data_IF_981433737566
#
_entry.id   IF_981433737566
#
_cell.length_a   1.000
_cell.length_b   1.000
_cell.length_c   1.000
_cell.angle_alpha   90.00
_cell.angle_beta   90.00
_cell.angle_gamma   90.00
#
_symmetry.space_group_name_H-M   'P 1'
#
loop_
_entity.id
_entity.type
_entity.pdbx_description
1 polymer ?
#
# COMPACT_ATOMS: atom_id res chain seq x y z
N UNK A 1 5.70 -5.90 -15.04
CA UNK A 1 4.61 -5.72 -15.73
C UNK A 1 3.81 -4.69 -15.09
N UNK A 2 3.80 -3.35 -14.81
CA UNK A 2 2.77 -1.98 -14.47
C UNK A 2 1.67 -2.92 -14.65
N UNK A 3 0.93 -3.37 -13.61
CA UNK A 3 -0.40 -3.26 -13.65
C UNK A 3 -1.18 -1.52 -13.85
N UNK A 4 -2.17 -1.41 -15.33
CA UNK A 4 -2.65 0.01 -15.51
C UNK A 4 -3.68 0.58 -14.01
N UNK A 5 -3.06 1.01 -13.11
CA UNK A 5 -3.60 1.19 -12.31
C UNK A 5 -4.66 2.97 -12.55
N UNK A 6 -5.22 3.19 -12.83
CA UNK A 6 -6.21 4.44 -12.84
C UNK A 6 -5.66 5.68 -11.97
N UNK A 7 -6.29 5.02 -10.67
CA UNK A 7 -6.72 5.70 -9.33
C UNK A 7 -5.32 5.16 -8.18
N UNK A 8 -4.67 6.09 -8.14
CA UNK A 8 -3.83 5.75 -6.98
C UNK A 8 -3.79 6.83 -5.99
N UNK A 9 -3.16 6.59 -4.99
CA UNK A 9 -2.97 7.03 -3.99
C UNK A 9 -1.56 6.63 -2.87
N UNK A 10 -0.96 7.77 -2.54
CA UNK A 10 0.52 7.62 -1.87
C UNK A 10 0.79 8.39 -0.94
N UNK A 11 1.50 7.86 0.73
CA UNK A 11 2.02 8.38 1.57
C UNK A 11 2.94 8.23 1.76
N UNK A 12 3.87 9.76 1.68
CA UNK A 12 5.19 9.53 1.51
C UNK A 12 6.05 9.45 2.88
N UNK A 13 7.09 9.12 3.57
CA UNK A 13 7.47 8.87 4.71
C UNK A 13 6.64 8.80 5.88
N UNK A 14 5.93 8.23 5.41
CA UNK A 14 5.18 7.39 6.52
C UNK A 14 6.44 6.61 7.73
N UNK A 15 6.20 6.88 9.28
CA UNK A 15 7.36 6.44 10.22
C UNK A 15 7.10 5.02 10.86
N UNK A 16 7.33 4.46 9.65
CA UNK A 16 6.86 2.87 10.03
C UNK A 16 8.10 1.99 8.91
N UNK A 17 8.19 1.15 9.39
CA UNK A 17 9.32 0.02 8.69
C UNK A 17 8.59 -0.54 7.56
N UNK A 18 9.11 -0.79 6.65
CA UNK A 18 8.24 -1.34 5.39
C UNK A 18 8.03 -3.36 5.89
N UNK A 19 9.08 -3.70 6.63
CA UNK A 19 8.58 -4.98 7.28
C UNK A 19 7.37 -5.18 7.71
N UNK A 20 6.82 -4.09 8.43
CA UNK A 20 5.76 -3.82 9.57
C UNK A 20 4.43 -3.87 8.63
N UNK A 21 4.73 -3.31 7.12
CA UNK A 21 3.86 -2.59 6.53
C UNK A 21 3.29 -4.12 5.51
N UNK A 22 4.13 -4.66 4.97
CA UNK A 22 3.83 -5.84 4.06
C UNK A 22 2.92 -6.94 4.06
N UNK A 23 3.02 -7.73 5.25
CA UNK A 23 1.50 -8.77 5.81
C UNK A 23 0.45 -7.75 6.03
N UNK A 24 0.20 -6.46 6.29
CA UNK A 24 -0.60 -5.97 6.11
C UNK A 24 -1.61 -5.33 4.55
N UNK A 25 -0.07 -5.06 4.30
CA UNK A 25 -0.55 -4.96 2.35
C UNK A 25 -1.09 -5.89 1.84
N UNK A 26 -0.64 -7.20 1.80
CA UNK A 26 -0.93 -8.36 1.72
C UNK A 26 -1.98 -9.09 1.81
N UNK A 27 -3.00 -8.42 2.63
CA UNK A 27 -4.12 -9.04 3.15
C UNK A 27 -4.76 -8.71 2.57
N UNK A 28 -4.93 -7.03 1.53
CA UNK A 28 -5.68 -6.55 0.98
C UNK A 28 -5.58 -6.41 -0.28
N UNK A 29 -4.61 -6.69 -0.89
CA UNK A 29 -4.16 -6.95 -2.34
C UNK A 29 -4.78 -7.99 -2.73
N UNK A 30 -6.09 -7.41 -3.88
CA UNK A 30 -6.87 -8.26 -4.87
C UNK A 30 -8.29 -8.30 -4.26
N UNK A 31 -8.61 -7.70 -3.47
CA UNK A 31 -9.50 -7.38 -2.66
C UNK A 31 -10.52 -5.99 -3.28
N UNK A 32 -11.88 -6.17 -2.61
CA UNK A 32 -12.86 -4.76 -3.02
C UNK A 32 -12.22 -3.83 -2.43
N UNK A 33 -12.18 -2.33 -3.00
CA UNK A 33 -12.16 -1.37 -2.40
C UNK A 33 -13.14 -1.33 -1.12
N UNK A 34 -14.10 -1.57 -0.81
CA UNK A 34 -15.34 -1.81 0.09
C UNK A 34 -14.61 -2.41 1.41
N UNK A 35 -14.22 -3.52 0.55
CA UNK A 35 -13.81 -5.09 1.86
C UNK A 35 -12.67 -4.82 2.35
N UNK A 36 -11.38 -3.71 1.70
CA UNK A 36 -9.99 -4.03 2.37
C UNK A 36 -10.19 -2.93 3.97
N UNK A 37 -11.12 -1.77 3.53
CA UNK A 37 -11.04 -0.87 4.94
C UNK A 37 -11.69 -2.16 6.03
N UNK A 38 -12.70 -2.95 6.19
CA UNK A 38 -13.50 -3.67 7.16
C UNK A 38 -12.49 -4.70 7.68
N UNK A 39 -11.78 -5.45 6.64
CA UNK A 39 -10.41 -6.31 7.19
C UNK A 39 -9.15 -5.51 7.70
N UNK A 40 -8.46 -4.34 7.34
CA UNK A 40 -7.89 -3.23 8.09
C UNK A 40 -8.13 -2.85 9.55
N UNK A 41 -9.64 -3.11 9.24
CA UNK A 41 -10.23 -2.15 10.73
C UNK A 41 -10.04 -3.51 11.95
N UNK A 42 -10.09 -4.27 11.62
CA UNK A 42 -9.81 -5.36 13.34
C UNK A 42 -8.60 -5.63 13.38
N UNK A 43 -7.41 -5.15 12.51
CA UNK A 43 -6.18 -5.24 13.06
C UNK A 43 -5.94 -4.85 13.95
N UNK A 44 -5.07 -4.26 14.93
CA UNK A 44 -4.53 -3.54 15.33
C UNK A 44 -3.60 -3.05 15.83
N UNK A 45 -2.60 -3.22 14.83
CA UNK A 45 -1.74 -3.00 13.99
C UNK A 45 -1.77 -1.66 13.66
N UNK A 46 -0.69 -0.63 14.08
CA UNK A 46 -0.43 0.76 14.10
C UNK A 46 -0.66 1.01 12.63
N UNK A 47 0.24 -0.03 11.58
CA UNK A 47 0.42 0.39 10.14
C UNK A 47 -0.82 0.36 9.49
N UNK A 48 -2.12 -0.32 10.09
CA UNK A 48 -3.39 -0.52 9.61
C UNK A 48 -3.97 0.75 9.64
N UNK A 49 -3.74 1.53 10.23
CA UNK A 49 -4.38 2.95 10.34
C UNK A 49 -3.94 3.61 9.15
N UNK A 50 -2.39 3.40 9.11
CA UNK A 50 -1.97 4.14 7.73
C UNK A 50 -2.20 3.95 5.93
N UNK A 51 -2.72 2.84 6.69
CA UNK A 51 -2.84 2.11 4.87
C UNK A 51 -4.43 2.43 4.87
N UNK A 52 -5.60 2.28 5.78
CA UNK A 52 -6.88 3.05 5.77
C UNK A 52 -6.62 4.17 5.00
N UNK A 53 -6.12 4.78 5.71
CA UNK A 53 -6.13 6.71 5.36
C UNK A 53 -5.64 6.54 3.38
N UNK A 54 -4.63 5.99 2.96
CA UNK A 54 -4.36 6.07 1.69
C UNK A 54 -5.53 5.07 0.68
N UNK A 55 -5.83 4.42 0.99
CA UNK A 55 -6.82 3.90 0.66
C UNK A 55 -8.21 4.86 0.64
N UNK A 56 -8.39 5.25 1.86
CA UNK A 56 -9.86 6.39 1.42
C UNK A 56 -9.45 7.29 0.70
N UNK A 57 -7.98 7.89 0.86
CA UNK A 57 -7.51 8.87 -0.51
C UNK A 57 -7.69 8.59 -1.82
N UNK A 58 -7.22 7.40 -2.25
CA UNK A 58 -7.65 6.21 -3.65
C UNK A 58 -8.73 6.14 -4.15
N UNK A 59 -9.53 6.32 -3.36
CA UNK A 59 -11.47 5.84 -3.71
C UNK A 59 -11.81 6.99 -3.92
N UNK A 60 -11.07 8.32 -3.34
CA UNK A 60 -11.66 9.73 -2.74
C UNK A 60 -11.14 10.45 -4.17
N UNK A 61 -9.91 9.84 -5.09
CA UNK A 61 -8.93 9.97 -6.14
C UNK A 61 -10.02 9.89 -7.06
N UNK A 62 -10.54 8.35 -6.58
CA UNK A 62 -11.71 7.22 -7.85
C UNK A 62 -12.78 8.33 -8.01
N UNK A 63 -13.39 8.89 -7.06
CA UNK A 63 -14.90 9.42 -6.94
C UNK A 63 -14.63 10.93 -7.99
N UNK A 64 -13.14 11.41 -7.72
CA UNK A 64 -13.09 12.72 -8.29
C UNK A 64 -12.82 13.06 -9.88
N UNK A 65 -12.21 11.40 -10.12
CA UNK A 65 -12.23 11.21 -11.73
C UNK A 65 -13.43 10.57 -12.26
N UNK A 66 -14.82 10.70 -11.46
CA UNK A 66 -16.00 10.35 -12.19
C UNK A 66 -16.31 8.86 -12.12
N UNK A 67 -15.85 8.11 -11.21
CA UNK A 67 -16.08 6.63 -10.93
C UNK A 67 -17.34 6.72 -9.84
N UNK A 68 -18.88 6.43 -10.09
CA UNK A 68 -19.94 6.44 -9.35
C UNK A 68 -19.57 5.53 -7.85
N UNK A 69 -19.26 4.49 -7.79
CA UNK A 69 -19.26 3.34 -6.75
C UNK A 69 -17.36 3.37 -6.47
N UNK A 70 -16.59 3.95 -5.61
CA UNK A 70 -15.32 3.46 -6.22
C UNK A 70 -15.16 2.35 -5.00
N UNK A 71 -16.18 1.79 -4.02
CA UNK A 71 -16.06 0.57 -3.76
C UNK A 71 -16.06 -0.71 -4.83
N UNK A 72 -16.59 -0.56 -5.86
CA UNK A 72 -16.76 -1.68 -6.54
C UNK A 72 -15.24 -1.68 -7.62
N UNK A 73 -14.12 -0.90 -7.35
CA UNK A 73 -12.91 -1.04 -7.90
C UNK A 73 -11.65 -1.86 -6.96
N UNK A 74 -11.28 -2.99 -7.22
CA UNK A 74 -10.22 -3.67 -6.80
C UNK A 74 -8.74 -2.98 -6.66
N UNK A 75 -8.30 -3.55 -5.48
CA UNK A 75 -6.68 -2.78 -5.10
C UNK A 75 -6.03 -3.81 -5.68
N UNK A 76 -5.64 -3.34 -7.05
CA UNK A 76 -4.75 -3.72 -7.88
C UNK A 76 -3.38 -3.99 -7.34
N UNK A 77 -2.65 -2.87 -7.07
CA UNK A 77 -1.32 -2.53 -6.55
C UNK A 77 -1.63 -2.01 -5.24
N UNK A 78 -1.05 -2.76 -4.08
CA UNK A 78 -0.65 -2.61 -2.35
C UNK A 78 0.75 -2.20 -2.25
N UNK A 79 1.88 -1.64 -2.44
CA UNK A 79 2.89 -1.79 -2.36
C UNK A 79 3.58 -0.63 -0.98
N UNK A 80 4.99 -1.46 -0.42
CA UNK A 80 4.72 -0.34 0.20
C UNK A 80 6.68 -0.36 -0.13
N UNK A 81 7.05 0.98 -0.13
CA UNK A 81 9.06 0.82 -0.71
C UNK A 81 9.60 1.58 0.66
N UNK A 82 10.63 1.28 0.29
CA UNK A 82 11.57 1.99 1.75
C UNK A 82 11.82 3.21 1.09
N UNK A 83 11.86 4.44 2.43
CA UNK A 83 12.03 5.56 2.35
C UNK A 83 13.55 5.72 3.22
N UNK A 84 13.65 7.26 3.32
CA UNK A 84 15.01 7.58 4.40
C UNK A 84 15.24 6.49 5.58
N UNK A 85 16.40 6.95 6.15
CA UNK A 85 16.16 5.96 7.31
C UNK A 85 17.01 7.13 8.19
N UNK A 86 16.78 7.42 9.68
CA UNK A 86 17.41 8.11 10.30
C UNK A 86 18.07 7.40 11.48
N UNK A 87 19.62 8.07 11.65
CA UNK A 87 20.28 6.94 12.15
C UNK A 87 20.53 7.58 13.45
N UNK A 88 20.42 6.97 14.62
CA UNK A 88 20.82 7.52 16.05
C UNK A 88 21.47 6.22 16.59
N UNK A 89 22.39 7.25 17.59
CA UNK A 89 22.97 6.20 18.24
C UNK A 89 22.64 5.72 19.94
N UNK A 90 22.68 5.04 20.18
CA UNK A 90 22.12 4.31 21.61
C UNK A 90 23.63 3.62 22.31
N UNK A 91 23.78 4.29 23.31
CA UNK A 91 24.86 4.03 24.45
C UNK A 91 24.36 2.65 24.85
N UNK A 92 25.83 1.66 25.26
CA UNK A 92 25.16 0.57 25.63
C UNK A 92 26.34 -0.18 26.51
N UNK A 93 26.42 -0.98 27.55
CA UNK A 93 28.15 -1.57 28.17
C UNK A 93 29.00 -0.98 27.72
N UNK A 94 30.15 -1.22 28.45
CA UNK A 94 31.12 -1.06 28.12
C UNK A 94 31.89 0.51 27.29
N UNK A 95 31.37 1.47 27.36
CA UNK A 95 31.02 2.30 26.25
C UNK A 95 31.65 2.06 24.74
N UNK A 96 30.31 1.32 24.64
CA UNK A 96 30.22 1.13 22.94
C UNK A 96 28.83 1.46 22.43
N UNK A 97 28.65 2.13 21.48
CA UNK A 97 27.35 2.90 21.13
C UNK A 97 27.18 1.91 19.61
N UNK A 98 25.75 1.68 19.56
CA UNK A 98 25.38 0.59 18.68
C UNK A 98 23.92 1.84 17.85
N UNK A 99 24.24 1.45 16.56
CA UNK A 99 23.35 2.55 16.53
C UNK A 99 21.97 2.11 15.68
N UNK A 100 21.29 2.94 15.95
CA UNK A 100 19.58 2.46 15.57
C UNK A 100 18.74 3.42 14.51
N UNK A 101 18.75 2.12 13.61
CA UNK A 101 17.62 2.99 12.42
C UNK A 101 16.40 3.02 12.35
N UNK A 102 16.26 4.46 12.50
CA UNK A 102 14.35 4.45 12.40
C UNK A 102 14.04 4.94 10.79
N UNK A 103 13.70 3.36 10.30
CA UNK A 103 13.25 3.50 9.39
C UNK A 103 11.58 4.10 8.87
N UNK A 104 11.66 4.78 7.55
CA UNK A 104 10.42 5.33 7.14
C UNK A 104 9.55 4.51 5.70
N UNK A 105 8.91 4.39 5.40
CA UNK A 105 8.61 3.81 4.03
C UNK A 105 7.20 4.77 3.46
N UNK A 106 7.46 4.64 2.12
CA UNK A 106 6.28 5.09 0.99
C UNK A 106 5.15 4.11 1.03
N UNK A 107 4.13 4.33 1.29
CA UNK A 107 2.54 3.54 0.67
C UNK A 107 1.88 4.15 -0.26
N UNK A 108 1.92 2.97 -1.49
CA UNK A 108 1.10 3.31 -2.75
C UNK A 108 0.06 2.19 -2.66
N UNK A 109 -0.92 2.68 -2.75
CA UNK A 109 -2.73 1.92 -3.13
C UNK A 109 -2.44 2.57 -4.26
N UNK A 110 -3.31 1.76 -5.75
CA UNK A 110 -3.76 1.47 -6.63
C UNK A 110 -4.68 1.03 -6.94
N UNK A 111 -5.96 1.64 -7.54
CA UNK A 111 -6.93 0.99 -7.63
C UNK A 111 -6.93 0.67 -9.21
N UNK A 112 -8.39 -0.34 -9.75
CA UNK A 112 -8.34 -0.60 -10.79
C UNK A 112 -10.01 -1.17 -11.05
N UNK A 113 -10.52 -0.74 -12.43
CA UNK A 113 -11.74 -1.76 -12.74
C UNK A 113 -11.14 -3.00 -12.61
N UNK A 114 -11.99 -4.31 -12.95
CA UNK A 114 -12.41 -5.52 -13.11
C UNK A 114 -12.16 -5.52 -14.79
N UNK A 115 -12.65 -4.77 -15.57
CA UNK A 115 -12.35 -4.79 -16.81
C UNK A 115 -10.77 -4.72 -17.15
N UNK A 116 -10.38 -3.73 -16.39
CA UNK A 116 -9.17 -3.49 -16.39
C UNK A 116 -7.71 -4.30 -16.38
N UNK A 117 -8.60 -5.03 -15.06
CA UNK A 117 -7.57 -6.33 -14.69
C UNK A 117 -7.85 -7.54 -16.06
N UNK A 118 -9.12 -7.59 -16.34
CA UNK A 118 -9.31 -8.86 -17.24
C UNK A 118 -8.59 -8.58 -18.39
N UNK A 119 -8.18 -7.25 -19.35
CA UNK A 119 -7.72 -6.94 -20.02
C UNK A 119 -6.06 -7.12 -20.02
N UNK A 120 -5.29 -7.20 -18.68
CA UNK A 120 -4.11 -6.96 -18.60
C UNK A 120 -3.68 -8.46 -18.55
N UNK A 121 -4.84 -9.52 -17.97
CA UNK A 121 -4.09 -10.79 -17.95
C UNK A 121 -4.24 -11.79 -19.03
N UNK A 122 -5.25 -10.86 -20.21
CA UNK A 122 -5.54 -11.52 -21.53
C UNK A 122 -4.32 -11.03 -22.58
N UNK A 123 -3.85 -9.71 -22.08
CA UNK A 123 -2.04 -9.25 -22.87
C UNK A 123 -1.05 -10.15 -22.66
N UNK A 124 -1.23 -10.41 -21.01
CA UNK A 124 -0.39 -11.58 -20.22
C UNK A 124 -0.31 -13.13 -20.63
N UNK A 125 -1.16 -13.35 -21.20
CA UNK A 125 -1.78 -15.11 -21.92
C UNK A 125 -0.82 -14.63 -23.40
N UNK A 126 -0.80 -14.07 -23.88
CA UNK A 126 -0.75 -13.48 -25.52
C UNK A 126 0.85 -13.18 -25.43
N UNK A 127 0.93 -13.03 -24.60
CA UNK A 127 2.61 -12.42 -24.72
C UNK A 127 3.39 -13.83 -24.25
N UNK A 128 2.96 -15.24 -23.93
CA UNK A 128 3.79 -16.03 -23.48
C UNK A 128 3.62 -17.62 -24.43
N UNK A 129 3.18 -17.33 -25.81
CA UNK A 129 2.90 -17.70 -26.97
C UNK A 129 4.42 -17.26 -27.70
#
# INVERSE_FOLDING_TARGET
MSISTRYKATHRFARISVLKLRPLLDLIRGKYADDAPDILKYMPHRGARLIEQVLKSAMANAEDKGVRNAGDLVVADARGDGGPMFKRLMPRARGMAYLIRRRSAHIAIGLADLTDLAADEDEGEESDE
#
